data_IF_483040377330
#
_entry.id   IF_483040377330
#
_cell.length_a   1.000
_cell.length_b   1.000
_cell.length_c   1.000
_cell.angle_alpha   90.00
_cell.angle_beta   90.00
_cell.angle_gamma   90.00
#
_symmetry.space_group_name_H-M   'P 1'
#
loop_
_entity.id
_entity.type
_entity.pdbx_description
1 polymer ?
#
# COMPACT_ATOMS: atom_id res chain seq x y z
N UNK A 1 10.10 52.04 28.22
CA UNK A 1 11.09 52.43 28.04
C UNK A 1 12.60 51.91 27.40
N UNK A 2 12.75 52.92 26.40
CA UNK A 2 14.36 52.69 25.92
C UNK A 2 14.69 50.92 25.09
N UNK A 3 14.59 51.57 24.07
CA UNK A 3 15.53 51.93 23.05
C UNK A 3 16.36 51.03 22.33
N UNK A 4 16.29 50.58 20.96
CA UNK A 4 16.74 50.76 20.14
C UNK A 4 18.42 50.25 19.48
N UNK A 5 18.57 50.19 18.12
CA UNK A 5 19.80 49.60 17.76
C UNK A 5 19.61 48.62 16.82
N UNK A 6 19.58 49.44 15.18
CA UNK A 6 19.83 49.18 13.81
C UNK A 6 21.73 48.92 13.59
N UNK A 7 21.79 47.74 12.48
CA UNK A 7 21.94 48.03 11.46
C UNK A 7 22.52 46.72 10.63
N UNK A 8 22.15 46.97 9.32
CA UNK A 8 22.54 46.11 8.44
C UNK A 8 24.22 46.20 7.80
N UNK A 9 24.43 45.08 7.41
CA UNK A 9 25.98 45.24 6.59
C UNK A 9 25.83 44.66 5.32
N UNK A 10 26.01 45.49 4.30
CA UNK A 10 26.33 44.58 2.69
C UNK A 10 27.87 44.67 2.93
N UNK A 11 28.82 43.93 2.16
CA UNK A 11 29.57 44.12 1.56
C UNK A 11 29.89 43.30 0.00
N UNK A 12 30.07 43.66 -1.27
CA UNK A 12 30.02 43.12 -1.96
C UNK A 12 31.06 43.25 -2.69
N UNK A 13 32.01 42.90 -3.76
CA UNK A 13 33.30 42.50 -4.20
C UNK A 13 33.57 41.40 -4.20
N UNK A 14 34.86 40.72 -5.77
CA UNK A 14 34.80 41.60 -6.84
C UNK A 14 35.16 40.51 -8.08
N UNK A 15 34.71 40.54 -9.39
CA UNK A 15 35.23 39.93 -10.17
C UNK A 15 36.56 39.03 -10.76
N UNK A 16 36.65 38.00 -11.32
CA UNK A 16 38.14 37.73 -12.03
C UNK A 16 37.73 37.55 -13.25
N UNK A 17 37.68 38.68 -14.14
CA UNK A 17 37.51 37.89 -15.76
C UNK A 17 38.91 37.42 -16.53
N UNK A 18 38.80 36.31 -16.83
CA UNK A 18 39.91 35.71 -17.68
C UNK A 18 38.81 35.94 -19.15
N UNK A 19 39.43 36.71 -20.09
CA UNK A 19 39.70 36.83 -21.85
C UNK A 19 40.65 35.95 -22.06
N UNK A 20 40.04 35.12 -23.25
CA UNK A 20 40.78 34.44 -24.16
C UNK A 20 39.88 34.20 -25.58
N UNK A 21 39.99 35.00 -26.39
CA UNK A 21 39.40 35.45 -27.91
C UNK A 21 39.91 34.23 -28.46
N UNK A 22 39.22 33.59 -29.41
CA UNK A 22 39.56 32.61 -30.42
C UNK A 22 37.94 32.52 -31.08
N UNK A 23 38.17 32.96 -32.75
CA UNK A 23 37.36 33.19 -33.35
C UNK A 23 36.16 31.80 -34.22
N UNK A 24 35.09 31.70 -34.48
CA UNK A 24 34.36 30.60 -34.89
C UNK A 24 32.97 31.53 -35.01
N UNK A 25 32.30 32.15 -36.09
CA UNK A 25 30.84 32.37 -36.20
C UNK A 25 30.50 30.77 -36.53
N UNK A 26 29.29 30.61 -35.72
CA UNK A 26 28.10 29.65 -36.33
C UNK A 26 27.23 29.54 -35.88
N UNK A 27 25.91 29.99 -35.89
CA UNK A 27 24.77 30.55 -35.63
C UNK A 27 23.66 29.11 -35.23
N UNK A 28 23.59 29.13 -33.91
CA UNK A 28 22.81 27.89 -33.40
C UNK A 28 22.08 28.63 -32.45
N UNK A 29 20.60 28.53 -32.44
CA UNK A 29 20.01 28.48 -31.51
C UNK A 29 19.99 27.78 -30.24
N UNK A 30 19.42 28.23 -28.85
CA UNK A 30 19.18 27.65 -27.33
C UNK A 30 18.82 26.16 -27.86
N UNK A 31 19.17 25.24 -27.91
CA UNK A 31 19.01 23.28 -27.49
C UNK A 31 19.09 23.75 -26.25
N UNK A 32 17.79 23.63 -25.62
CA UNK A 32 17.14 23.33 -24.44
C UNK A 32 17.02 22.09 -24.67
N UNK A 33 18.14 21.25 -23.94
CA UNK A 33 18.25 20.33 -24.12
C UNK A 33 16.42 19.55 -22.71
N UNK A 34 15.49 19.24 -23.19
CA UNK A 34 14.74 18.44 -22.26
C UNK A 34 15.58 17.43 -22.15
N UNK A 35 16.30 17.20 -20.46
CA UNK A 35 16.03 16.21 -20.02
C UNK A 35 15.34 15.68 -19.88
N UNK A 36 14.73 14.98 -20.32
CA UNK A 36 13.08 14.07 -20.05
C UNK A 36 13.93 13.13 -19.30
N UNK A 37 13.42 13.90 -17.66
CA UNK A 37 14.08 13.07 -16.61
C UNK A 37 13.24 11.62 -16.52
N UNK A 38 14.07 10.24 -16.97
CA UNK A 38 13.83 9.37 -16.84
C UNK A 38 13.70 9.38 -15.45
N UNK A 39 12.53 9.05 -14.52
CA UNK A 39 12.58 8.96 -13.45
C UNK A 39 12.90 7.51 -12.80
N UNK A 40 13.84 7.84 -11.85
CA UNK A 40 14.54 6.39 -11.40
C UNK A 40 13.44 5.92 -11.36
N UNK A 41 13.36 4.01 -11.43
CA UNK A 41 12.66 3.25 -11.67
C UNK A 41 12.20 2.85 -9.79
N UNK A 42 11.28 4.05 -9.39
CA UNK A 42 11.20 4.00 -8.00
C UNK A 42 10.28 2.55 -7.84
N UNK A 43 10.58 2.49 -6.39
CA UNK A 43 9.95 1.50 -5.67
C UNK A 43 8.37 0.76 -6.09
N UNK A 44 7.32 1.99 -7.34
CA UNK A 44 6.41 2.27 -7.12
C UNK A 44 6.07 2.77 -8.99
N UNK A 45 6.79 1.85 -9.47
CA UNK A 45 6.78 2.02 -10.84
C UNK A 45 5.51 1.02 -11.44
N UNK A 46 5.27 -0.34 -10.91
CA UNK A 46 4.53 -1.09 -11.42
C UNK A 46 2.90 -0.65 -11.95
N UNK A 47 2.75 -2.27 -13.10
CA UNK A 47 1.28 -1.54 -12.78
C UNK A 47 0.47 -2.46 -12.28
N UNK A 48 -0.72 -2.10 -11.25
CA UNK A 48 -1.90 -2.37 -10.58
C UNK A 48 -2.17 -4.06 -11.38
N UNK A 49 -2.01 -4.94 -10.04
CA UNK A 49 -2.23 -6.53 -10.70
C UNK A 49 -3.45 -6.74 -10.25
N UNK A 50 -3.86 -7.83 -10.84
CA UNK A 50 -5.73 -8.47 -10.79
C UNK A 50 -5.73 -10.22 -10.88
N UNK A 51 -6.33 -9.97 -9.82
CA UNK A 51 -6.73 -11.30 -9.81
C UNK A 51 -6.52 -12.87 -10.68
N UNK A 52 -5.84 -13.42 -10.83
CA UNK A 52 -5.64 -14.54 -12.04
C UNK A 52 -6.70 -16.01 -11.68
N UNK A 53 -7.86 -15.58 -10.78
CA UNK A 53 -8.79 -17.08 -10.43
C UNK A 53 -9.45 -17.12 -11.46
N UNK A 54 -9.82 -18.14 -11.84
CA UNK A 54 -10.71 -18.42 -12.96
C UNK A 54 -11.85 -18.54 -12.54
N UNK A 55 -13.22 -18.00 -12.53
CA UNK A 55 -14.80 -18.14 -12.15
C UNK A 55 -15.76 -17.58 -12.97
N UNK A 56 -16.29 -18.37 -13.17
CA UNK A 56 -17.68 -18.38 -14.17
C UNK A 56 -18.37 -16.94 -13.92
N UNK A 57 -18.10 -16.25 -13.19
CA UNK A 57 -18.74 -14.83 -12.89
C UNK A 57 -18.06 -13.82 -12.72
N UNK A 58 -18.17 -12.93 -11.98
CA UNK A 58 -17.54 -11.46 -12.08
C UNK A 58 -16.05 -11.83 -11.22
N UNK A 59 -15.09 -11.14 -11.87
CA UNK A 59 -13.64 -11.44 -11.55
C UNK A 59 -13.67 -10.44 -10.02
N UNK A 60 -14.05 -9.48 -10.14
CA UNK A 60 -13.47 -8.30 -9.25
C UNK A 60 -13.79 -8.87 -7.55
N UNK A 61 -14.88 -9.78 -7.66
CA UNK A 61 -15.05 -10.34 -6.33
C UNK A 61 -13.54 -11.14 -5.18
N UNK A 62 -12.41 -11.80 -6.72
CA UNK A 62 -10.97 -11.72 -5.62
C UNK A 62 -10.13 -10.80 -5.74
N UNK A 63 -10.63 -9.23 -5.80
CA UNK A 63 -9.65 -8.30 -5.69
C UNK A 63 -10.50 -7.44 -4.91
N UNK A 64 -9.52 -6.17 -4.13
CA UNK A 64 -10.09 -5.37 -3.22
C UNK A 64 -9.39 -4.31 -3.06
N UNK A 65 -9.92 -3.19 -3.34
CA UNK A 65 -9.36 -1.86 -2.60
C UNK A 65 -9.88 -0.80 -1.91
N UNK A 66 -8.81 -0.13 -1.07
CA UNK A 66 -9.54 1.05 -0.58
C UNK A 66 -8.18 2.30 -0.74
N UNK A 67 -8.97 3.61 -0.80
CA UNK A 67 -8.18 4.74 -0.29
C UNK A 67 -8.02 5.14 1.59
N UNK A 68 -6.55 5.41 1.52
CA UNK A 68 -6.46 6.26 2.80
C UNK A 68 -6.91 7.63 2.60
N UNK A 69 -6.53 8.74 4.01
CA UNK A 69 -7.63 9.98 3.49
C UNK A 69 -5.98 10.69 3.01
N UNK A 70 -4.63 10.30 2.90
CA UNK A 70 -3.79 10.65 2.76
C UNK A 70 -3.57 10.45 1.39
N UNK A 71 -4.56 10.17 0.54
CA UNK A 71 -4.12 9.79 -0.73
C UNK A 71 -3.56 8.12 -1.34
N UNK A 72 -2.85 7.66 -0.39
CA UNK A 72 -2.54 6.39 -0.63
C UNK A 72 -3.78 5.62 -1.15
N UNK A 73 -3.52 4.22 -1.79
CA UNK A 73 -4.11 3.02 -1.48
C UNK A 73 -3.69 1.63 -1.44
N UNK A 74 -4.49 1.08 -0.75
CA UNK A 74 -3.98 -0.09 -0.78
C UNK A 74 -4.90 -0.79 -1.74
N UNK A 75 -4.18 -2.21 -2.84
CA UNK A 75 -5.10 -2.89 -3.53
C UNK A 75 -4.54 -4.60 -3.16
N UNK A 76 -5.63 -5.36 -2.98
CA UNK A 76 -5.23 -7.15 -2.75
C UNK A 76 -5.48 -7.49 -3.53
N UNK A 77 -5.41 -8.95 -3.87
CA UNK A 77 -5.73 -10.06 -4.92
C UNK A 77 -5.53 -11.05 -4.47
N UNK A 78 -6.03 -11.87 -4.93
CA UNK A 78 -5.59 -13.23 -5.20
C UNK A 78 -5.01 -14.00 -5.89
N UNK A 79 -3.94 -14.75 -5.95
CA UNK A 79 -3.57 -15.38 -7.12
C UNK A 79 -3.79 -17.13 -6.80
N UNK A 80 -4.03 -17.82 -7.96
CA UNK A 80 -4.40 -19.01 -8.18
C UNK A 80 -3.02 -19.98 -7.48
N UNK A 81 -3.18 -20.81 -6.53
CA UNK A 81 -2.49 -21.46 -5.88
C UNK A 81 -1.70 -20.73 -5.38
N UNK A 82 -1.16 -19.47 -5.16
CA UNK A 82 -0.15 -18.56 -4.43
C UNK A 82 -0.61 -17.62 -3.11
N UNK A 83 -1.77 -17.54 -3.04
CA UNK A 83 -2.53 -17.16 -1.91
C UNK A 83 -2.92 -15.81 -2.07
N UNK A 84 -2.13 -14.63 -1.21
CA UNK A 84 -2.86 -13.36 -1.05
C UNK A 84 -1.80 -12.52 -1.27
N UNK A 85 -2.09 -11.40 -2.49
CA UNK A 85 -1.10 -10.06 -2.68
C UNK A 85 -1.44 -8.84 -2.15
N UNK A 86 -0.47 -8.21 -2.03
CA UNK A 86 -0.97 -6.70 -1.69
C UNK A 86 -0.19 -5.80 -2.44
N UNK A 87 -0.17 -4.69 -3.09
CA UNK A 87 -0.12 -3.32 -3.37
C UNK A 87 -0.41 -2.11 -3.13
N UNK A 88 1.10 -1.50 -3.03
CA UNK A 88 0.53 0.48 -2.07
C UNK A 88 0.47 0.87 -3.48
N UNK A 89 -0.94 2.07 -3.34
CA UNK A 89 0.16 2.91 -4.59
C UNK A 89 0.50 4.18 -3.34
N UNK A 90 1.65 4.96 -4.11
CA UNK A 90 2.38 6.32 -3.38
C UNK A 90 1.68 7.35 -4.30
N UNK A 91 1.13 8.26 -4.08
CA UNK A 91 0.57 9.38 -4.55
C UNK A 91 1.65 10.33 -5.12
N UNK A 92 2.99 10.08 -3.97
CA UNK A 92 4.20 10.82 -4.30
C UNK A 92 4.74 10.61 -5.67
N UNK A 93 4.67 9.45 -5.64
CA UNK A 93 5.77 8.63 -6.78
C UNK A 93 4.69 8.06 -8.07
N UNK A 94 3.41 8.48 -7.81
CA UNK A 94 2.02 8.06 -8.55
C UNK A 94 1.96 6.85 -9.60
N UNK A 95 2.32 6.02 -8.40
CA UNK A 95 2.09 4.52 -8.90
C UNK A 95 2.23 3.48 -7.51
N UNK A 96 2.26 2.13 -8.71
CA UNK A 96 2.06 0.76 -7.61
C UNK A 96 3.34 0.33 -7.61
N UNK A 97 3.43 -0.33 -5.98
CA UNK A 97 4.41 -0.45 -5.93
C UNK A 97 4.57 -2.16 -6.09
N UNK A 98 5.62 -2.80 -6.06
CA UNK A 98 5.91 -4.59 -6.80
C UNK A 98 4.95 -5.08 -5.84
N UNK A 99 4.14 -5.93 -6.30
CA UNK A 99 3.22 -6.69 -5.57
C UNK A 99 3.95 -7.68 -4.92
N UNK A 100 3.83 -8.04 -3.40
CA UNK A 100 3.89 -8.53 -2.44
C UNK A 100 2.98 -9.52 -2.02
N UNK A 101 3.42 -10.87 -1.37
CA UNK A 101 2.91 -11.81 -0.32
C UNK A 101 2.49 -11.23 0.29
N UNK A 102 1.19 -11.38 1.30
CA UNK A 102 1.16 -11.12 2.58
C UNK A 102 0.35 -12.54 3.11
N UNK A 103 -0.03 -13.54 2.33
CA UNK A 103 -0.19 -14.94 2.30
C UNK A 103 -0.22 -16.19 1.19
N UNK A 104 0.55 -16.95 1.65
CA UNK A 104 1.04 -18.06 0.59
C UNK A 104 0.24 -19.37 1.00
N UNK A 105 -0.77 -19.27 0.30
CA UNK A 105 -1.54 -21.20 0.16
C UNK A 105 -1.40 -21.69 -1.43
N UNK A 106 -1.81 -23.05 -1.43
CA UNK A 106 -2.36 -23.69 -2.28
C UNK A 106 -4.14 -24.11 -2.06
N UNK A 107 -4.26 -23.64 -1.19
CA UNK A 107 -5.75 -24.16 -0.42
C UNK A 107 -6.55 -23.10 -1.54
N UNK A 108 -7.79 -23.27 -2.60
CA UNK A 108 -8.67 -23.24 -3.27
C UNK A 108 -8.96 -21.52 -2.35
N UNK A 109 -9.25 -20.61 -3.70
CA UNK A 109 -9.99 -19.18 -2.79
C UNK A 109 -11.03 -19.65 -2.92
N UNK A 110 -12.19 -19.07 -0.94
CA UNK A 110 -13.30 -19.64 -1.09
C UNK A 110 -14.29 -18.19 -1.46
N UNK A 111 -13.81 -17.02 -0.84
CA UNK A 111 -14.35 -15.85 -0.70
C UNK A 111 -14.09 -14.63 -0.91
N UNK A 112 -14.47 -13.86 -1.13
CA UNK A 112 -14.11 -12.46 -1.90
C UNK A 112 -12.89 -11.87 -0.84
N UNK A 113 -12.23 -10.33 -1.08
CA UNK A 113 -11.40 -10.09 -0.03
C UNK A 113 -12.45 -8.71 0.77
N UNK A 114 -12.67 -8.42 1.79
CA UNK A 114 -13.07 -7.85 2.40
C UNK A 114 -11.85 -6.85 2.61
N UNK A 115 -11.90 -5.49 2.81
CA UNK A 115 -10.70 -5.07 2.62
C UNK A 115 -11.34 -3.23 3.34
N UNK A 116 -10.86 -2.88 4.77
CA UNK A 116 -11.36 -1.62 5.11
C UNK A 116 -10.20 -0.10 5.47
N UNK A 117 -10.61 1.23 5.46
CA UNK A 117 -9.58 1.84 6.09
C UNK A 117 -10.48 2.96 6.86
N UNK A 118 -9.18 3.10 7.54
CA UNK A 118 -9.93 4.16 8.28
C UNK A 118 -8.58 4.40 9.59
N UNK A 119 -8.13 5.82 9.46
CA UNK A 119 -7.04 6.88 10.70
C UNK A 119 -5.91 5.87 10.31
N UNK A 120 -5.23 5.72 8.90
CA UNK A 120 -4.34 5.34 8.54
C UNK A 120 -4.18 3.97 9.04
N UNK A 121 -5.18 2.72 9.48
CA UNK A 121 -5.29 1.27 9.44
C UNK A 121 -5.69 0.54 8.90
N UNK A 122 -5.40 -0.58 8.24
CA UNK A 122 -5.86 -0.97 6.85
C UNK A 122 -6.25 -2.39 7.57
N UNK A 123 -7.75 -2.90 7.70
CA UNK A 123 -7.93 -4.17 8.20
C UNK A 123 -8.21 -5.08 7.02
N UNK A 124 -8.10 -6.51 6.64
CA UNK A 124 -8.02 -7.70 5.62
C UNK A 124 -8.86 -8.62 6.16
N UNK A 125 -9.65 -9.78 5.44
CA UNK A 125 -10.26 -10.45 5.37
C UNK A 125 -9.88 -11.23 3.94
N UNK A 126 -9.66 -12.38 4.04
CA UNK A 126 -9.01 -13.51 3.29
C UNK A 126 -9.26 -15.05 3.44
N UNK A 127 -9.90 -15.82 3.08
CA UNK A 127 -10.87 -16.88 3.04
C UNK A 127 -10.64 -18.22 1.93
N UNK A 128 -10.03 -19.79 2.06
CA UNK A 128 -9.90 -20.31 1.78
C UNK A 128 -10.42 -21.73 2.20
N UNK A 129 -10.86 -22.42 1.22
CA UNK A 129 -11.31 -23.87 1.73
C UNK A 129 -10.95 -24.54 0.63
N UNK A 130 -10.64 -26.24 0.80
CA UNK A 130 -10.89 -27.25 -0.47
C UNK A 130 -12.23 -27.54 -0.92
N UNK A 131 -12.60 -27.22 -2.22
CA UNK A 131 -13.55 -27.30 -2.43
C UNK A 131 -14.50 -26.35 -2.67
N UNK A 132 -14.32 -25.43 -2.51
CA UNK A 132 -15.56 -24.03 -2.13
C UNK A 132 -16.26 -23.74 -3.51
N UNK A 133 -15.29 -24.16 -4.56
CA UNK A 133 -15.97 -23.98 -5.89
C UNK A 133 -17.62 -25.02 -5.78
N UNK A 134 -17.40 -26.26 -4.50
CA UNK A 134 -18.42 -26.71 -4.89
C UNK A 134 -19.89 -26.34 -3.37
N UNK A 135 -19.23 -25.26 -2.99
CA UNK A 135 -20.50 -24.53 -2.10
C UNK A 135 -20.23 -24.60 -0.41
N UNK A 136 -18.65 -25.44 0.09
CA UNK A 136 -18.32 -25.64 0.83
C UNK A 136 -17.65 -24.30 1.75
N UNK A 137 -17.89 -24.41 3.05
CA UNK A 137 -17.39 -22.99 3.77
C UNK A 137 -16.16 -22.85 3.80
N UNK A 138 -15.41 -21.22 3.71
CA UNK A 138 -14.08 -21.81 4.62
C UNK A 138 -13.57 -22.35 5.64
N UNK A 139 -12.73 -22.91 5.42
CA UNK A 139 -11.78 -23.50 6.48
C UNK A 139 -10.61 -23.26 7.01
N UNK A 140 -9.94 -22.19 6.27
CA UNK A 140 -8.96 -21.05 6.57
C UNK A 140 -9.14 -19.59 6.20
N UNK A 141 -9.54 -18.93 7.61
CA UNK A 141 -9.33 -17.27 7.61
C UNK A 141 -8.58 -16.46 7.63
N UNK A 142 -8.20 -15.99 7.21
CA UNK A 142 -6.91 -15.03 7.52
C UNK A 142 -7.09 -13.16 7.78
N UNK A 143 -7.03 -13.20 8.69
CA UNK A 143 -7.20 -11.48 9.92
C UNK A 143 -6.11 -11.25 9.37
N UNK A 144 -5.79 -9.79 8.64
CA UNK A 144 -4.59 -9.51 8.61
C UNK A 144 -4.85 -7.74 8.98
N UNK A 145 -3.77 -6.71 9.33
CA UNK A 145 -4.19 -5.72 9.96
C UNK A 145 -2.53 -4.77 9.31
N UNK A 146 -2.56 -4.05 8.88
CA UNK A 146 -1.64 -2.92 8.34
C UNK A 146 -1.65 -1.47 8.97
N UNK A 147 -0.28 -0.98 9.59
CA UNK A 147 -0.82 0.28 9.85
C UNK A 147 0.81 1.10 9.74
N UNK A 148 1.04 2.15 8.43
CA UNK A 148 2.20 2.89 8.23
C UNK A 148 1.87 2.27 6.89
N UNK A 149 3.56 0.91 7.16
CA UNK A 149 4.08 1.04 5.08
C UNK A 149 2.81 -0.37 5.23
N UNK A 150 2.33 -0.13 3.96
CA UNK A 150 1.20 -0.90 3.73
C UNK A 150 1.36 -2.12 3.30
N UNK A 151 2.85 -2.40 3.01
CA UNK A 151 3.51 -3.30 2.39
C UNK A 151 4.14 -4.09 3.79
N UNK A 152 3.81 -4.41 4.87
CA UNK A 152 4.25 -5.56 6.16
C UNK A 152 2.79 -5.32 6.93
N UNK A 153 2.21 -6.69 7.40
CA UNK A 153 1.30 -6.57 7.87
C UNK A 153 1.15 -7.98 8.87
N UNK A 154 0.52 -7.46 9.91
CA UNK A 154 0.59 -8.36 10.97
C UNK A 154 -0.76 -9.72 10.41
N UNK A 155 -0.74 -10.89 10.82
CA UNK A 155 -1.14 -11.74 10.68
C UNK A 155 -2.34 -12.78 11.18
N UNK A 156 -3.25 -12.74 11.26
CA UNK A 156 -3.29 -14.17 12.36
C UNK A 156 -4.32 -15.28 11.63
N UNK A 157 -4.19 -16.61 10.99
CA UNK A 157 -5.10 -17.54 10.25
C UNK A 157 -5.62 -18.22 11.69
N UNK A 158 -6.59 -18.35 11.36
CA UNK A 158 -7.83 -19.11 12.25
C UNK A 158 -8.30 -20.28 10.93
N UNK A 159 -7.89 -21.44 11.41
CA UNK A 159 -8.05 -22.77 11.00
C UNK A 159 -9.37 -23.81 11.38
N UNK A 160 -10.36 -23.96 10.29
CA UNK A 160 -11.27 -24.64 10.70
C UNK A 160 -12.17 -23.89 11.19
N UNK A 161 -12.61 -22.90 10.68
CA UNK A 161 -13.38 -21.47 10.73
C UNK A 161 -13.80 -21.00 9.43
N UNK A 162 -14.96 -21.05 9.58
CA UNK A 162 -15.97 -20.69 8.56
C UNK A 162 -16.04 -19.24 8.24
N UNK A 163 -14.64 -18.21 8.11
CA UNK A 163 -14.53 -17.02 7.66
C UNK A 163 -15.04 -16.32 8.99
N UNK A 164 -13.95 -14.68 9.02
CA UNK A 164 -14.68 -13.52 9.79
C UNK A 164 -15.37 -12.64 8.33
N UNK A 165 -16.99 -12.61 9.53
CA UNK A 165 -17.86 -11.43 8.44
C UNK A 165 -17.33 -9.77 8.44
N UNK A 166 -17.08 -9.69 9.41
CA UNK A 166 -16.49 -8.24 9.74
C UNK A 166 -15.19 -7.58 10.50
N UNK A 167 -14.36 -6.65 9.80
CA UNK A 167 -13.67 -6.14 10.39
C UNK A 167 -14.48 -4.51 10.79
N UNK A 168 -13.93 -4.15 11.97
CA UNK A 168 -14.70 -2.89 12.62
C UNK A 168 -13.16 -2.70 13.31
N UNK A 169 -12.75 -1.06 12.66
CA UNK A 169 -11.69 -0.34 12.84
C UNK A 169 -12.44 1.00 13.78
N UNK A 170 -11.33 0.90 15.02
CA UNK A 170 -12.14 2.22 15.89
C UNK A 170 -11.79 3.68 15.73
N UNK A 171 -12.17 4.42 16.14
CA UNK A 171 -12.00 5.76 15.80
C UNK A 171 -10.77 6.41 14.81
N UNK A 172 -9.88 6.11 16.36
CA UNK A 172 -8.41 6.52 16.55
C UNK A 172 -7.22 5.59 15.34
N UNK A 173 -8.21 4.65 14.96
CA UNK A 173 -7.47 3.39 14.30
C UNK A 173 -6.34 2.49 15.12
N UNK A 174 -6.52 2.66 16.43
CA UNK A 174 -5.78 1.85 17.69
C UNK A 174 -5.93 0.65 17.76
N UNK A 175 -7.32 0.00 17.44
CA UNK A 175 -7.57 -1.13 17.74
C UNK A 175 -8.23 -1.83 16.20
N UNK A 176 -8.42 -3.25 15.94
CA UNK A 176 -9.36 -3.68 14.73
C UNK A 176 -9.80 -5.15 15.35
N UNK A 177 -11.27 -4.96 15.49
CA UNK A 177 -11.77 -5.96 15.91
C UNK A 177 -12.37 -6.91 14.34
N UNK A 178 -12.11 -8.15 14.49
CA UNK A 178 -12.34 -9.29 13.75
C UNK A 178 -13.68 -9.92 14.15
N UNK A 179 -14.76 -9.94 13.81
CA UNK A 179 -16.27 -10.55 14.16
C UNK A 179 -16.44 -11.53 13.09
N UNK A 180 -17.32 -13.09 13.73
CA UNK A 180 -17.98 -13.56 13.58
C UNK A 180 -19.04 -14.04 14.35
N UNK A 181 -20.15 -14.13 14.38
CA UNK A 181 -21.31 -14.37 15.87
C UNK A 181 -20.78 -13.70 16.97
N UNK A 182 -20.13 -15.24 17.78
CA UNK A 182 -19.56 -14.68 19.25
C UNK A 182 -18.37 -14.91 19.38
N UNK A 183 -17.60 -14.80 18.06
CA UNK A 183 -16.12 -14.87 18.15
C UNK A 183 -15.90 -13.67 17.44
N UNK A 184 -14.50 -13.29 18.51
CA UNK A 184 -13.96 -11.88 18.29
C UNK A 184 -12.07 -12.26 18.14
N UNK A 185 -11.50 -11.40 17.43
CA UNK A 185 -9.63 -11.74 16.92
C UNK A 185 -10.34 -10.36 17.43
N UNK A 186 -9.37 -9.54 18.31
CA UNK A 186 -8.60 -7.99 18.74
C UNK A 186 -6.98 -8.32 18.22
N UNK A 187 -6.90 -6.64 17.29
CA UNK A 187 -5.57 -6.57 17.18
C UNK A 187 -5.89 -5.48 17.92
N UNK A 188 -4.18 -5.01 18.41
CA UNK A 188 -4.33 -3.45 19.22
C UNK A 188 -2.85 -2.96 18.17
N UNK A 189 -3.08 -1.76 18.04
CA UNK A 189 -1.34 -1.00 17.54
C UNK A 189 -0.61 -1.19 18.47
N UNK A 190 1.22 -1.87 18.23
CA UNK A 190 1.88 -1.89 19.17
C UNK A 190 1.72 -3.18 20.02
N UNK A 191 0.72 -4.17 20.31
CA UNK A 191 0.70 -5.64 21.06
C UNK A 191 0.68 -6.27 19.58
N UNK A 192 -0.05 -6.27 18.54
CA UNK A 192 -0.20 -7.47 17.65
C UNK A 192 -2.23 -7.97 17.39
N UNK A 193 -1.90 -9.14 17.09
CA UNK A 193 -2.72 -9.92 17.44
C UNK A 193 -2.31 -10.72 18.99
N UNK A 194 -3.09 -10.61 19.85
CA UNK A 194 -2.65 -11.05 21.18
C UNK A 194 -2.45 -12.24 21.14
N UNK A 195 -2.23 -13.38 22.62
CA UNK A 195 -1.42 -14.43 22.37
C UNK A 195 -2.35 -15.42 21.59
N UNK A 196 -2.10 -16.32 20.62
CA UNK A 196 -2.84 -17.60 20.24
C UNK A 196 -2.86 -18.40 21.35
N UNK A 197 -4.55 -18.85 21.80
CA UNK A 197 -4.88 -19.99 22.16
C UNK A 197 -5.47 -20.95 21.67
#
# INVERSE_FOLDING_TARGET
MNRAGTKALVSAGAAVALLLAGGGSSVAGPSVAKDAGAKPKGSHSYKLQHTDIHYGGDKTRFESQVKLADGRRVAMHYLDKKGLYVQDYSPKARGWSKPKNVYRTKTDVCQGITLKARAGTVAAIADWARYCYDGEPPQESLAAVATGRLTTWDRHLTKSFDGWIKAEITKNGKQVTFKRYAHRLKWTKGEGFGPKH
#
